data_IF_022161130022
#
_entry.id   IF_022161130022
#
_cell.length_a   1.000
_cell.length_b   1.000
_cell.length_c   1.000
_cell.angle_alpha   90.00
_cell.angle_beta   90.00
_cell.angle_gamma   90.00
#
_symmetry.space_group_name_H-M   'P 1'
#
loop_
_entity.id
_entity.type
_entity.pdbx_description
1 polymer ?
#
# COMPACT_ATOMS: atom_id res chain seq x y z
N UNK A 1 3.96 34.29 -4.86
CA UNK A 1 5.24 33.50 -4.87
C UNK A 1 5.55 32.40 -4.70
N UNK A 2 5.29 31.90 -3.25
CA UNK A 2 5.51 30.73 -3.03
C UNK A 2 4.45 29.78 -3.93
N UNK A 3 3.46 30.01 -4.41
CA UNK A 3 2.73 28.70 -4.72
C UNK A 3 2.99 28.53 -6.03
N UNK A 4 3.89 28.90 -6.77
CA UNK A 4 4.40 28.68 -7.83
C UNK A 4 5.99 27.80 -7.85
N UNK A 5 6.77 28.09 -6.62
CA UNK A 5 7.43 26.84 -6.43
C UNK A 5 6.96 25.45 -5.71
N UNK A 6 5.72 25.44 -5.56
CA UNK A 6 5.10 23.82 -5.42
C UNK A 6 4.39 23.55 -6.39
N UNK A 7 4.12 24.54 -7.51
CA UNK A 7 3.33 24.09 -8.24
C UNK A 7 4.57 23.26 -9.18
N UNK A 8 5.32 23.81 -9.46
CA UNK A 8 6.28 23.96 -10.39
C UNK A 8 7.10 22.10 -10.46
N UNK A 9 6.76 21.54 -9.26
CA UNK A 9 7.77 19.86 -9.33
C UNK A 9 5.69 19.55 -9.50
N UNK A 10 5.06 19.50 -9.32
CA UNK A 10 3.98 18.82 -9.24
C UNK A 10 3.38 18.64 -10.54
N UNK A 11 3.93 20.49 -11.81
CA UNK A 11 3.41 20.39 -13.19
C UNK A 11 4.17 19.12 -14.18
N UNK A 12 5.71 19.06 -13.58
CA UNK A 12 6.98 18.34 -13.88
C UNK A 12 7.01 16.48 -13.59
N UNK A 13 6.49 16.39 -12.41
CA UNK A 13 6.26 15.10 -11.98
C UNK A 13 5.12 14.46 -12.57
N UNK A 14 3.92 15.06 -12.46
CA UNK A 14 2.79 13.93 -13.05
C UNK A 14 2.84 13.80 -14.25
N UNK A 15 3.06 14.51 -15.89
CA UNK A 15 3.40 13.81 -16.90
C UNK A 15 4.58 12.45 -16.98
N UNK A 16 5.68 13.13 -16.37
CA UNK A 16 6.40 11.66 -16.23
C UNK A 16 6.25 10.59 -15.54
N UNK A 17 5.05 10.92 -13.94
CA UNK A 17 4.48 9.51 -13.66
C UNK A 17 3.80 9.15 -14.40
N UNK A 18 2.76 9.63 -15.56
CA UNK A 18 1.77 8.96 -16.21
C UNK A 18 2.17 8.21 -17.24
N UNK A 19 3.59 8.72 -17.89
CA UNK A 19 4.31 8.12 -19.02
C UNK A 19 4.27 6.74 -18.40
N UNK A 20 4.76 6.10 -17.52
CA UNK A 20 5.39 4.77 -16.71
C UNK A 20 3.83 4.45 -16.09
N UNK A 21 2.61 5.00 -15.93
CA UNK A 21 1.51 4.37 -15.34
C UNK A 21 1.00 3.20 -16.15
N UNK A 22 0.22 2.37 -15.65
CA UNK A 22 -0.50 1.42 -16.11
C UNK A 22 -1.94 2.10 -16.67
N UNK A 23 -2.17 1.39 -17.93
CA UNK A 23 -4.24 2.20 -18.16
C UNK A 23 -4.69 2.52 -17.23
N UNK A 24 -5.06 1.89 -16.14
CA UNK A 24 -6.16 1.75 -15.35
C UNK A 24 -5.66 3.70 -14.80
N UNK A 25 -4.47 3.74 -14.02
CA UNK A 25 -3.84 5.09 -13.87
C UNK A 25 -4.24 6.31 -14.06
N UNK A 26 -3.98 5.95 -16.11
CA UNK A 26 -3.80 6.92 -16.74
C UNK A 26 -5.57 7.39 -17.03
N UNK A 27 -6.76 6.39 -16.99
CA UNK A 27 -7.80 7.04 -16.67
C UNK A 27 -8.24 8.04 -16.09
N UNK A 28 -7.99 7.98 -14.39
CA UNK A 28 -7.94 8.95 -13.65
C UNK A 28 -7.47 10.03 -13.57
N UNK A 29 -5.97 10.20 -14.05
CA UNK A 29 -5.23 11.20 -14.45
C UNK A 29 -6.25 11.67 -15.56
N UNK A 30 -6.21 11.45 -16.58
CA UNK A 30 -7.70 11.89 -17.71
C UNK A 30 -8.96 12.32 -16.75
N UNK A 31 -9.68 11.64 -15.70
CA UNK A 31 -10.86 12.49 -15.41
C UNK A 31 -10.48 13.62 -14.46
N UNK A 32 -9.07 13.16 -13.77
CA UNK A 32 -8.97 14.54 -12.53
C UNK A 32 -8.66 16.22 -13.64
N UNK A 33 -7.73 15.82 -15.17
CA UNK A 33 -7.95 16.89 -15.82
C UNK A 33 -8.92 17.39 -16.36
N UNK A 34 -9.71 16.37 -16.83
CA UNK A 34 -11.41 16.88 -17.27
C UNK A 34 -11.97 17.82 -16.39
N UNK A 35 -12.32 17.31 -15.40
CA UNK A 35 -12.56 17.52 -13.69
C UNK A 35 -12.17 19.03 -13.13
N UNK A 36 -11.23 19.31 -13.63
CA UNK A 36 -10.36 20.88 -13.23
C UNK A 36 -10.37 21.42 -14.58
N UNK A 37 -10.65 21.20 -15.65
CA UNK A 37 -11.06 22.04 -16.90
C UNK A 37 -12.20 22.36 -16.60
N UNK A 38 -13.27 21.56 -16.29
CA UNK A 38 -15.10 22.32 -15.76
C UNK A 38 -14.71 22.85 -14.99
N UNK A 39 -14.26 22.79 -13.52
CA UNK A 39 -14.29 23.80 -12.25
C UNK A 39 -14.92 25.22 -12.58
N UNK A 40 -13.85 25.59 -13.16
CA UNK A 40 -14.06 27.52 -13.36
C UNK A 40 -15.45 27.70 -14.25
N UNK A 41 -15.79 26.38 -14.94
CA UNK A 41 -17.30 27.06 -15.68
C UNK A 41 -18.76 26.95 -14.61
N UNK A 42 -18.20 26.44 -13.42
CA UNK A 42 -19.32 25.85 -12.32
C UNK A 42 -19.40 26.32 -11.02
N UNK A 43 -17.95 26.95 -11.01
CA UNK A 43 -17.97 27.22 -9.61
C UNK A 43 -16.83 28.21 -9.38
N UNK A 44 -17.56 29.75 -8.90
CA UNK A 44 -16.44 31.23 -8.97
C UNK A 44 -15.46 31.00 -7.93
N UNK A 45 -15.28 29.92 -6.87
CA UNK A 45 -13.86 29.44 -6.23
C UNK A 45 -13.44 28.73 -6.30
N UNK A 46 -13.30 28.44 -8.24
CA UNK A 46 -12.41 27.53 -8.70
C UNK A 46 -11.24 27.08 -8.35
N UNK A 47 -10.33 28.52 -7.84
CA UNK A 47 -9.14 28.36 -7.40
C UNK A 47 -8.86 28.15 -6.35
N UNK A 48 -9.56 28.46 -5.14
CA UNK A 48 -9.70 27.67 -3.58
C UNK A 48 -9.78 26.65 -3.50
N UNK A 49 -10.84 26.06 -4.78
CA UNK A 49 -11.09 24.41 -4.57
C UNK A 49 -9.59 23.64 -5.53
N UNK A 50 -8.70 23.97 -6.22
CA UNK A 50 -8.11 23.85 -6.90
C UNK A 50 -6.76 23.26 -5.99
N UNK A 51 -6.47 24.74 -5.40
CA UNK A 51 -5.59 24.67 -3.88
C UNK A 51 -5.70 23.84 -3.04
N UNK A 52 -6.67 23.37 -2.62
CA UNK A 52 -7.28 22.97 -1.57
C UNK A 52 -7.24 21.27 -2.27
N UNK A 53 -7.24 21.16 -3.09
CA UNK A 53 -7.42 19.78 -3.62
C UNK A 53 -5.77 19.33 -3.87
N UNK A 54 -4.84 20.55 -4.36
CA UNK A 54 -3.46 19.95 -4.60
C UNK A 54 -2.41 20.21 -3.06
N UNK A 55 -2.69 21.04 -2.11
CA UNK A 55 -2.36 20.26 -1.10
C UNK A 55 -3.13 18.79 -0.23
N UNK A 56 -4.29 18.63 -0.42
CA UNK A 56 -4.85 17.40 0.35
C UNK A 56 -3.87 16.32 -0.86
N UNK A 57 -3.93 16.71 -2.13
CA UNK A 57 -3.16 15.04 -2.82
C UNK A 57 -1.46 15.18 -2.46
N UNK A 58 -0.83 16.85 -2.08
CA UNK A 58 0.59 16.67 -1.93
C UNK A 58 0.74 16.23 -0.67
N UNK A 59 -0.21 16.69 0.28
CA UNK A 59 -0.42 15.77 1.94
C UNK A 59 -0.56 13.86 1.80
N UNK A 60 -1.31 13.90 0.88
CA UNK A 60 -1.75 12.20 0.89
C UNK A 60 -0.10 11.22 -0.03
N UNK A 61 0.09 12.27 -0.84
CA UNK A 61 1.48 11.72 -1.74
C UNK A 61 2.89 11.70 -0.65
N UNK A 62 3.04 12.54 -0.01
CA UNK A 62 4.11 12.88 1.01
C UNK A 62 3.64 11.66 2.10
N UNK A 63 2.74 11.53 2.88
CA UNK A 63 2.36 10.42 3.47
C UNK A 63 2.67 8.62 3.02
N UNK A 64 2.31 8.29 2.01
CA UNK A 64 2.77 7.45 1.29
C UNK A 64 3.81 7.28 1.24
N UNK A 65 4.60 8.00 0.69
CA UNK A 65 6.64 8.23 0.44
C UNK A 65 6.95 8.12 2.00
N UNK A 66 6.10 8.44 3.12
CA UNK A 66 6.95 8.14 4.20
C UNK A 66 6.95 6.87 4.76
N UNK A 67 5.45 6.31 4.18
CA UNK A 67 5.09 4.95 4.77
C UNK A 67 5.79 4.21 3.71
N UNK A 68 6.17 3.90 2.66
CA UNK A 68 7.28 3.37 1.42
C UNK A 68 8.44 3.19 2.02
N UNK A 69 9.45 4.52 2.61
CA UNK A 69 10.63 4.50 3.14
C UNK A 69 10.57 3.82 4.12
N UNK A 70 9.47 3.98 5.07
CA UNK A 70 9.50 2.80 6.60
C UNK A 70 9.44 1.31 5.77
N UNK A 71 8.91 0.71 5.12
CA UNK A 71 8.45 -0.01 4.24
C UNK A 71 9.96 -0.95 3.95
N UNK A 72 10.47 -0.15 2.87
CA UNK A 72 11.69 -0.81 2.80
C UNK A 72 13.02 -0.71 3.93
N UNK A 73 13.24 -0.10 4.66
CA UNK A 73 13.54 0.23 5.97
C UNK A 73 13.51 -1.09 6.98
N UNK A 74 12.04 -1.65 7.28
CA UNK A 74 11.91 -2.63 7.64
C UNK A 74 11.66 -3.95 6.81
N UNK A 75 11.82 -3.73 5.39
CA UNK A 75 12.11 -4.91 5.18
C UNK A 75 13.56 -5.41 5.00
N UNK A 76 14.22 -4.80 4.52
CA UNK A 76 15.95 -4.66 5.17
C UNK A 76 16.19 -5.40 6.06
N UNK A 77 15.14 -4.91 6.98
CA UNK A 77 16.03 -5.39 8.40
C UNK A 77 15.98 -6.83 9.17
N UNK A 78 17.10 -7.29 9.07
CA UNK A 78 17.36 -9.31 9.68
C UNK A 78 16.48 -9.34 10.58
N UNK A 79 16.11 -8.97 11.76
CA UNK A 79 14.87 -9.04 12.38
C UNK A 79 13.55 -9.14 11.76
N UNK A 80 13.37 -8.52 11.47
CA UNK A 80 11.87 -8.78 10.35
C UNK A 80 11.84 -9.84 9.63
N UNK A 81 13.11 -9.88 9.07
CA UNK A 81 13.36 -11.27 8.18
C UNK A 81 12.89 -12.43 9.05
N UNK A 82 14.04 -12.81 9.82
CA UNK A 82 13.95 -13.47 10.72
C UNK A 82 12.35 -14.05 11.28
N UNK A 83 11.91 -13.08 11.62
CA UNK A 83 10.38 -12.93 12.51
C UNK A 83 9.52 -13.78 11.27
N UNK A 84 9.25 -13.20 10.74
CA UNK A 84 8.54 -13.45 9.21
C UNK A 84 9.21 -15.53 9.30
N UNK A 85 10.00 -15.84 8.74
CA UNK A 85 10.53 -16.80 8.73
C UNK A 85 9.82 -18.23 9.42
N UNK A 86 10.15 -17.57 10.76
CA UNK A 86 10.05 -18.24 11.88
C UNK A 86 8.17 -18.34 12.18
N UNK A 87 7.64 -17.48 11.74
CA UNK A 87 5.97 -17.47 11.51
C UNK A 87 5.33 -18.10 10.18
N UNK A 88 6.30 -18.29 9.48
CA UNK A 88 5.97 -18.91 8.26
C UNK A 88 6.44 -20.83 8.18
N UNK A 89 7.40 -20.88 9.11
CA UNK A 89 7.90 -22.06 8.80
C UNK A 89 7.62 -22.94 10.39
N UNK A 90 6.03 -22.71 11.30
CA UNK A 90 5.36 -22.69 12.42
C UNK A 90 4.70 -24.61 11.60
N UNK A 91 4.14 -25.17 12.51
CA UNK A 91 3.70 -26.43 12.22
C UNK A 91 2.21 -26.19 11.63
N UNK A 92 1.18 -26.69 10.42
CA UNK A 92 0.31 -26.21 9.76
C UNK A 92 -1.01 -25.48 10.67
N UNK A 93 -0.95 -26.19 11.98
CA UNK A 93 -2.35 -25.71 13.04
C UNK A 93 -1.60 -24.24 13.18
N UNK A 94 -0.42 -24.54 13.80
CA UNK A 94 -0.14 -22.83 14.34
C UNK A 94 0.50 -22.16 13.32
N UNK A 95 1.09 -22.58 12.45
CA UNK A 95 1.42 -21.68 10.86
C UNK A 95 0.07 -20.73 10.77
N UNK A 96 -0.53 -21.12 10.25
CA UNK A 96 -1.98 -20.66 10.44
C UNK A 96 -2.37 -19.24 11.45
N UNK A 97 -2.88 -19.77 12.72
CA UNK A 97 -2.49 -18.69 13.93
C UNK A 97 -1.50 -17.22 13.73
N UNK A 98 -0.43 -17.83 13.97
CA UNK A 98 1.43 -17.20 13.58
C UNK A 98 1.18 -16.21 12.00
N UNK A 99 1.16 -16.80 10.82
CA UNK A 99 0.36 -15.57 9.99
C UNK A 99 -0.70 -15.09 10.18
N UNK A 100 -1.99 -15.31 11.02
CA UNK A 100 -2.84 -14.31 11.45
C UNK A 100 -2.21 -13.37 11.67
N UNK A 101 -1.82 -13.65 13.47
CA UNK A 101 -1.40 -12.63 14.15
C UNK A 101 0.21 -11.52 13.55
N UNK A 102 0.49 -12.93 13.02
CA UNK A 102 1.73 -11.96 12.65
C UNK A 102 1.35 -10.79 10.86
N UNK A 103 0.16 -11.27 10.55
CA UNK A 103 -0.43 -10.28 9.70
C UNK A 103 -0.89 -9.21 9.86
N UNK A 104 -1.55 -9.23 10.89
CA UNK A 104 -1.74 -7.88 12.24
C UNK A 104 -1.07 -7.12 12.86
N UNK A 105 0.15 -7.74 13.08
CA UNK A 105 1.57 -7.23 14.08
C UNK A 105 2.05 -6.35 13.06
N UNK A 106 2.76 -7.09 11.81
CA UNK A 106 3.20 -6.37 10.83
C UNK A 106 2.28 -5.37 10.16
N UNK A 107 1.07 -6.05 9.20
CA UNK A 107 0.31 -4.59 9.04
C UNK A 107 0.11 -3.18 10.04
N UNK A 108 -0.03 -3.30 10.99
CA UNK A 108 0.49 -2.20 12.08
C UNK A 108 1.69 -1.21 11.69
N UNK A 109 2.55 -2.23 11.45
CA UNK A 109 4.47 -1.49 11.27
C UNK A 109 4.29 -1.11 9.81
N UNK A 110 3.94 -2.07 8.88
CA UNK A 110 4.47 -1.74 7.21
C UNK A 110 2.91 -1.59 6.31
N UNK A 111 1.78 -1.83 6.79
CA UNK A 111 1.12 -1.59 5.95
C UNK A 111 0.74 -2.48 5.47
N UNK A 112 0.55 -1.98 3.76
CA UNK A 112 0.64 -3.39 2.80
C UNK A 112 1.75 -4.03 2.87
N UNK A 113 2.85 -3.39 3.20
CA UNK A 113 4.39 -4.34 2.95
C UNK A 113 4.46 -5.28 3.56
N UNK A 114 3.27 -5.90 4.45
CA UNK A 114 3.57 -6.88 5.69
C UNK A 114 2.57 -7.79 4.92
N UNK A 115 1.70 -7.67 3.72
CA UNK A 115 1.02 -9.16 3.00
C UNK A 115 2.58 -8.96 1.70
N UNK A 116 3.29 -8.40 1.49
CA UNK A 116 4.05 -8.89 0.59
C UNK A 116 5.29 -9.13 0.77
N UNK A 117 5.79 -8.85 2.15
CA UNK A 117 6.79 -9.66 2.93
C UNK A 117 6.53 -10.81 3.23
N UNK A 118 5.56 -11.17 4.45
CA UNK A 118 4.79 -12.30 4.74
C UNK A 118 4.53 -13.29 4.06
N UNK A 119 4.07 -12.61 2.27
CA UNK A 119 3.85 -13.45 1.62
C UNK A 119 4.92 -14.15 0.98
N UNK A 120 5.53 -13.34 0.35
CA UNK A 120 6.95 -13.74 -0.54
C UNK A 120 7.71 -15.00 0.45
N UNK A 121 7.86 -14.86 1.98
CA UNK A 121 8.68 -16.00 2.61
C UNK A 121 7.68 -16.91 2.99
N UNK A 122 6.19 -16.99 2.74
CA UNK A 122 5.61 -18.09 3.07
C UNK A 122 5.52 -19.37 1.95
N UNK A 123 5.84 -18.32 0.29
CA UNK A 123 5.70 -18.87 -0.86
C UNK A 123 6.80 -19.65 -0.30
N UNK A 124 8.45 -18.97 -0.35
CA UNK A 124 9.28 -19.29 -0.45
C UNK A 124 9.76 -20.41 0.49
N UNK A 125 9.37 -20.46 2.02
CA UNK A 125 9.07 -22.14 2.68
C UNK A 125 7.98 -22.90 2.74
N UNK A 126 7.70 -22.95 1.21
CA UNK A 126 6.98 -24.21 1.10
C UNK A 126 7.83 -25.28 0.00
N UNK A 127 8.01 -26.28 0.66
CA UNK A 127 8.89 -27.57 -0.14
C UNK A 127 7.97 -27.32 -1.81
N UNK A 128 9.43 -27.54 -2.60
CA UNK A 128 9.45 -28.19 -4.22
C UNK A 128 9.09 -29.25 -3.90
N UNK A 129 9.23 -30.08 -3.25
CA UNK A 129 8.89 -31.92 -3.66
C UNK A 129 7.04 -32.13 -3.25
N UNK A 130 6.41 -31.12 -3.22
CA UNK A 130 4.76 -31.48 -2.72
C UNK A 130 4.47 -31.35 -4.44
N UNK A 131 3.77 -32.05 -4.55
CA UNK A 131 2.81 -32.27 -5.66
C UNK A 131 1.92 -30.79 -6.04
N UNK A 132 1.91 -30.08 -7.47
CA UNK A 132 1.51 -28.71 -7.67
C UNK A 132 0.14 -27.85 -7.44
N UNK A 133 -0.31 -29.30 -7.01
CA UNK A 133 -1.86 -29.20 -6.24
C UNK A 133 -2.00 -28.61 -4.98
N UNK A 134 -1.28 -29.99 -3.66
CA UNK A 134 -0.88 -29.28 -2.46
C UNK A 134 0.15 -28.09 -2.07
N UNK A 135 0.81 -27.86 -3.01
CA UNK A 135 1.56 -26.37 -3.10
C UNK A 135 0.75 -25.51 -3.26
N UNK A 136 -0.13 -25.34 -4.17
CA UNK A 136 -1.49 -24.22 -4.57
C UNK A 136 -2.28 -23.80 -3.33
N UNK A 137 -2.82 -25.21 -2.80
CA UNK A 137 -3.52 -25.24 -1.89
C UNK A 137 -2.58 -24.74 -0.56
N UNK A 138 -1.61 -24.77 0.18
CA UNK A 138 -0.82 -24.70 1.31
C UNK A 138 -0.44 -22.99 0.85
N UNK A 139 0.00 -22.40 -0.31
CA UNK A 139 0.31 -20.95 -0.45
C UNK A 139 -0.87 -20.05 -0.20
N UNK A 140 -1.94 -20.74 -0.90
CA UNK A 140 -3.32 -19.94 -0.74
C UNK A 140 -4.10 -19.92 0.66
N UNK A 141 -3.90 -21.21 1.45
CA UNK A 141 -3.84 -20.96 2.61
C UNK A 141 -3.38 -20.17 3.82
N UNK A 142 -2.05 -20.08 3.20
CA UNK A 142 -1.22 -18.98 4.50
C UNK A 142 -1.42 -17.31 3.65
N UNK A 143 -1.44 -17.18 2.60
CA UNK A 143 -1.55 -15.94 2.03
C UNK A 143 -2.98 -15.76 2.86
N UNK A 144 -4.26 -16.27 2.35
CA UNK A 144 -5.48 -16.08 3.35
C UNK A 144 -5.11 -15.69 4.70
N UNK A 145 -4.56 -16.41 5.71
CA UNK A 145 -4.30 -16.16 7.27
C UNK A 145 -3.66 -14.68 7.30
N UNK A 146 -2.52 -14.43 6.35
CA UNK A 146 -1.87 -13.18 6.51
C UNK A 146 -3.05 -11.84 6.13
N UNK A 147 -3.72 -12.51 4.55
CA UNK A 147 -4.67 -11.26 4.45
C UNK A 147 -5.97 -11.26 5.34
N UNK A 148 -6.07 -11.94 6.13
CA UNK A 148 -7.44 -11.87 7.35
C UNK A 148 -6.56 -11.35 8.19
N UNK A 149 -5.15 -11.52 9.24
CA UNK A 149 -4.76 -10.76 9.75
C UNK A 149 -4.44 -9.28 9.63
N UNK A 150 -4.33 -9.41 8.28
CA UNK A 150 -4.11 -7.39 7.92
C UNK A 150 -5.67 -7.00 8.11
N UNK A 151 -6.88 -7.44 7.10
CA UNK A 151 -7.78 -7.00 6.87
C UNK A 151 -8.52 -6.23 8.32
N UNK A 152 -8.32 -7.13 9.67
CA UNK A 152 -8.70 -7.14 10.99
C UNK A 152 -8.05 -5.61 11.55
N UNK A 153 -7.43 -5.28 10.77
CA UNK A 153 -7.01 -3.88 11.29
C UNK A 153 -7.09 -2.54 10.67
N UNK A 154 -7.90 -2.47 9.30
CA UNK A 154 -8.18 -1.32 8.72
C UNK A 154 -9.54 -1.04 9.50
N UNK A 155 -10.21 -1.52 10.15
CA UNK A 155 -11.20 -0.96 10.90
C UNK A 155 -10.72 0.05 12.40
N UNK A 156 -9.46 0.45 12.87
CA UNK A 156 -9.27 0.61 14.41
C UNK A 156 -7.64 0.98 14.19
N UNK A 157 -7.16 0.75 13.11
CA UNK A 157 -6.09 1.56 12.33
C UNK A 157 -5.64 2.54 12.42
N UNK A 158 -4.73 3.67 13.41
CA UNK A 158 -5.20 5.30 13.13
C UNK A 158 -3.95 5.54 12.24
N UNK A 159 -3.82 4.00 11.66
CA UNK A 159 -2.60 3.94 10.23
C UNK A 159 -3.38 3.83 9.25
N UNK A 160 -4.49 3.51 9.01
CA UNK A 160 -5.45 3.13 8.00
C UNK A 160 -6.00 4.45 7.40
N UNK A 161 -5.50 4.22 5.82
CA UNK A 161 -6.03 5.20 4.82
C UNK A 161 -7.71 5.69 5.10
N UNK A 162 -8.34 4.91 5.40
CA UNK A 162 -9.55 4.81 5.12
C UNK A 162 -9.99 6.11 6.71
N UNK A 163 -9.48 5.65 7.66
CA UNK A 163 -9.25 7.03 8.73
C UNK A 163 -9.36 8.36 8.57
N UNK A 164 -7.71 8.39 7.68
CA UNK A 164 -6.93 9.35 7.23
C UNK A 164 -8.10 10.60 5.76
N UNK A 165 -8.95 9.68 5.15
CA UNK A 165 -9.77 10.24 4.26
C UNK A 165 -11.35 10.72 4.80
N UNK A 166 -11.68 9.61 5.91
CA UNK A 166 -12.74 10.38 6.82
C UNK A 166 -13.36 11.60 7.57
#
# INVERSE_FOLDING_TARGET
>A
RTDLVFLLPVILLVPLLAVYASWSRKIFVAIACVLSFINPIWNPEWQQTLTQGFITAAFIASFFAALSTLKFAAASSTAIRRCGHFLASQPPGRRYLALTAGGQLFGLLLNYGAIQLLGAMSVANVSQDLSPEIRRHRVRRMLLAIQRGFISILPWSPFSFAIVIS
#
